data_IF_510292955477
#
_entry.id   IF_510292955477
#
_cell.length_a   1.000
_cell.length_b   1.000
_cell.length_c   1.000
_cell.angle_alpha   90.00
_cell.angle_beta   90.00
_cell.angle_gamma   90.00
#
_symmetry.space_group_name_H-M   'P 1'
#
loop_
_entity.id
_entity.type
_entity.pdbx_description
1 polymer ?
#
# COMPACT_ATOMS: atom_id res chain seq x y z
N UNK A 1 5.13 0.11 33.57
CA UNK A 1 3.79 -0.66 33.27
C UNK A 1 2.77 0.85 33.84
N UNK A 2 3.02 1.89 33.25
CA UNK A 2 2.49 3.13 33.96
C UNK A 2 1.67 3.86 32.78
N UNK A 3 0.53 4.27 33.26
CA UNK A 3 -0.08 5.67 33.02
C UNK A 3 -0.83 5.59 31.77
N UNK A 4 -0.38 5.11 30.64
CA UNK A 4 -0.69 4.69 28.63
C UNK A 4 -1.62 3.88 29.28
N UNK A 5 -2.40 3.07 29.60
CA UNK A 5 -3.50 1.99 29.85
C UNK A 5 -4.29 2.58 30.42
N UNK A 6 -4.31 3.79 31.73
CA UNK A 6 -5.63 4.00 31.99
C UNK A 6 -6.17 4.92 31.29
N UNK A 7 -7.68 5.02 31.20
CA UNK A 7 -8.35 5.66 29.63
C UNK A 7 -8.27 7.65 29.99
N UNK A 8 -7.54 7.77 30.66
CA UNK A 8 -7.46 9.11 31.09
C UNK A 8 -5.93 10.42 30.24
N UNK A 9 -5.10 9.59 29.56
CA UNK A 9 -4.32 9.96 28.45
C UNK A 9 -4.52 9.53 27.27
N UNK A 10 -5.28 11.01 26.33
CA UNK A 10 -4.88 10.99 25.32
C UNK A 10 -3.70 11.13 24.50
N UNK A 11 -2.94 10.54 24.93
CA UNK A 11 -1.45 11.02 23.49
C UNK A 11 -1.77 12.31 22.76
N UNK A 12 -0.57 13.21 22.94
CA UNK A 12 -0.87 14.25 22.20
C UNK A 12 -0.40 13.98 20.58
N UNK A 13 -0.75 14.59 19.73
CA UNK A 13 -0.76 14.31 18.52
C UNK A 13 0.97 14.05 17.81
N UNK A 14 1.81 14.59 19.00
CA UNK A 14 3.16 15.04 18.60
C UNK A 14 3.40 13.83 18.68
N UNK A 15 2.97 12.90 19.91
CA UNK A 15 3.79 11.41 20.57
C UNK A 15 3.28 10.66 19.84
N UNK A 16 1.80 10.56 19.01
CA UNK A 16 1.69 9.44 17.97
C UNK A 16 2.43 9.55 17.29
N UNK A 17 3.32 11.06 16.50
CA UNK A 17 3.78 10.92 15.46
C UNK A 17 5.26 10.26 15.90
N UNK A 18 5.55 10.45 16.82
CA UNK A 18 7.11 9.80 17.43
C UNK A 18 6.79 8.39 17.93
N UNK A 19 5.83 8.03 17.81
CA UNK A 19 5.52 6.43 18.41
C UNK A 19 5.35 5.76 16.71
N UNK A 20 4.47 6.31 15.58
CA UNK A 20 4.80 5.65 14.26
C UNK A 20 6.02 5.77 13.55
N UNK A 21 6.64 7.02 13.65
CA UNK A 21 8.51 7.01 13.35
C UNK A 21 9.10 6.38 14.23
N UNK A 22 9.16 5.75 15.02
CA UNK A 22 10.21 5.06 15.82
C UNK A 22 9.78 3.54 15.41
N UNK A 23 8.52 3.11 15.75
CA UNK A 23 8.14 1.87 15.43
C UNK A 23 7.35 1.22 13.73
N UNK A 24 7.81 2.45 13.14
CA UNK A 24 7.69 2.47 11.46
C UNK A 24 5.65 2.15 11.43
N UNK A 25 4.93 2.27 12.22
CA UNK A 25 3.78 1.97 12.40
C UNK A 25 2.27 2.82 11.93
N UNK A 26 1.47 2.25 11.67
CA UNK A 26 0.22 2.25 10.37
C UNK A 26 -0.56 3.75 12.16
N UNK A 27 -0.94 4.66 11.82
CA UNK A 27 -1.48 5.72 12.99
C UNK A 27 -2.53 4.99 12.95
N UNK A 28 -3.39 4.79 12.01
CA UNK A 28 -4.97 4.40 12.00
C UNK A 28 -4.77 2.60 12.69
N UNK A 29 -3.69 2.28 12.62
CA UNK A 29 -4.09 0.85 14.26
C UNK A 29 -3.82 1.92 15.42
N UNK A 30 -2.80 2.62 15.64
CA UNK A 30 -2.46 3.44 16.56
C UNK A 30 -3.64 3.88 17.13
N UNK A 31 -4.50 4.48 16.59
CA UNK A 31 -5.71 5.20 16.85
C UNK A 31 -7.03 4.25 16.81
N UNK A 32 -7.33 3.71 16.42
CA UNK A 32 -8.06 2.58 16.25
C UNK A 32 -8.21 1.09 16.63
N UNK A 33 -7.16 1.08 16.90
CA UNK A 33 -7.06 -0.23 16.91
C UNK A 33 -7.26 -1.42 16.02
N UNK A 34 -7.76 -0.37 14.80
CA UNK A 34 -8.09 -1.56 13.66
C UNK A 34 -6.65 -1.80 12.91
N UNK A 35 -6.07 -3.31 12.76
CA UNK A 35 -4.83 -3.26 11.46
C UNK A 35 -5.72 -2.96 10.66
N UNK A 36 -4.86 -2.50 9.65
CA UNK A 36 -5.18 -2.02 8.28
C UNK A 36 -5.31 -3.25 7.54
N UNK A 37 -6.51 -3.63 6.51
CA UNK A 37 -6.83 -5.03 6.58
C UNK A 37 -5.37 -4.89 5.66
N UNK A 38 -4.77 -5.65 5.32
CA UNK A 38 -3.46 -5.55 4.32
C UNK A 38 -4.25 -5.92 3.18
N UNK A 39 -4.20 -5.05 2.88
CA UNK A 39 -5.02 -5.16 0.86
C UNK A 39 -3.65 -4.95 0.40
N UNK A 40 -2.63 -5.46 0.40
CA UNK A 40 -1.72 -5.57 -0.52
C UNK A 40 -1.29 -3.84 -1.19
N UNK A 41 -0.88 -3.11 0.09
CA UNK A 41 -1.03 -1.61 -0.29
C UNK A 41 0.80 -1.57 -0.43
N UNK A 42 0.41 -2.20 -2.06
CA UNK A 42 1.67 -1.60 -2.59
C UNK A 42 1.20 -0.36 -3.20
N UNK A 43 1.58 0.87 -3.13
CA UNK A 43 1.39 2.42 -3.98
C UNK A 43 -0.14 2.92 -3.32
N UNK A 44 -0.23 3.83 -2.42
CA UNK A 44 -1.59 5.24 -2.41
C UNK A 44 -1.53 5.90 -3.54
N UNK A 45 -1.43 4.66 -4.40
CA UNK A 45 -2.35 5.25 -6.36
C UNK A 45 -3.47 4.26 -6.38
N UNK A 46 -4.60 5.74 -6.98
CA UNK A 46 -5.68 4.53 -7.35
C UNK A 46 -5.63 3.90 -8.53
N UNK A 47 -4.75 2.67 -8.30
CA UNK A 47 -4.43 1.77 -9.31
C UNK A 47 -6.19 1.37 -9.93
N UNK A 48 -6.28 2.28 -11.03
CA UNK A 48 -7.48 2.39 -11.77
C UNK A 48 -7.72 0.31 -11.87
N UNK A 49 -8.78 0.01 -11.99
CA UNK A 49 -9.61 -1.59 -12.31
C UNK A 49 -8.51 -2.25 -12.89
N UNK A 50 -8.14 -1.43 -13.88
CA UNK A 50 -7.91 -2.03 -15.67
C UNK A 50 -6.16 -2.07 -14.81
N UNK A 51 -5.54 -1.54 -14.63
CA UNK A 51 -4.34 -1.57 -14.24
C UNK A 51 -3.83 -2.78 -12.85
N UNK A 52 -4.49 -3.03 -12.31
CA UNK A 52 -4.82 -4.33 -11.30
C UNK A 52 -4.82 -5.68 -11.97
N UNK A 53 -5.97 -5.65 -13.35
CA UNK A 53 -6.22 -6.49 -14.10
C UNK A 53 -4.94 -6.89 -15.05
N UNK A 54 -4.86 -6.17 -15.52
CA UNK A 54 -3.04 -6.02 -16.02
C UNK A 54 -2.10 -7.03 -15.17
N UNK A 55 -1.97 -5.86 -13.96
CA UNK A 55 -1.14 -6.96 -13.29
C UNK A 55 -1.07 -8.48 -13.02
N UNK A 56 -2.49 -8.60 -12.91
CA UNK A 56 -2.90 -9.75 -12.34
C UNK A 56 -2.63 -10.88 -13.51
N UNK A 57 -3.24 -10.92 -14.61
CA UNK A 57 -3.24 -11.26 -15.89
C UNK A 57 -1.50 -11.51 -16.66
N UNK A 58 -0.85 -10.14 -16.20
CA UNK A 58 0.86 -10.36 -16.72
C UNK A 58 1.27 -11.46 -15.78
N UNK A 59 1.21 -11.73 -14.56
CA UNK A 59 1.46 -12.54 -14.09
C UNK A 59 1.56 -14.03 -13.94
N UNK A 60 0.23 -14.29 -14.84
CA UNK A 60 0.23 -15.60 -14.85
C UNK A 60 0.27 -15.97 -16.42
N UNK A 61 1.18 -15.05 -17.32
CA UNK A 61 1.88 -15.14 -18.35
C UNK A 61 3.00 -16.28 -18.49
N UNK A 62 3.84 -16.60 -19.22
CA UNK A 62 4.88 -16.91 -19.49
C UNK A 62 5.85 -16.14 -19.89
N UNK A 63 7.10 -16.23 -19.79
CA UNK A 63 8.49 -15.48 -20.05
C UNK A 63 8.62 -14.93 -21.55
N UNK A 64 7.89 -15.82 -22.52
CA UNK A 64 8.21 -15.30 -23.48
C UNK A 64 6.65 -14.38 -24.18
N UNK A 65 5.67 -14.61 -23.54
CA UNK A 65 4.23 -14.01 -23.41
C UNK A 65 4.40 -12.65 -23.21
N UNK A 66 4.99 -12.75 -21.93
CA UNK A 66 5.23 -11.40 -21.49
C UNK A 66 6.32 -10.29 -21.91
N UNK A 67 7.50 -10.50 -22.03
CA UNK A 67 8.13 -10.21 -23.62
C UNK A 67 7.23 -9.29 -24.42
N UNK A 68 6.57 -10.01 -24.75
CA UNK A 68 5.52 -9.60 -26.25
C UNK A 68 4.11 -8.51 -26.04
N UNK A 69 4.13 -8.76 -25.01
CA UNK A 69 3.06 -7.68 -24.38
C UNK A 69 3.93 -6.64 -24.19
N UNK A 70 5.04 -6.82 -23.39
CA UNK A 70 5.62 -5.37 -23.59
C UNK A 70 5.78 -4.85 -24.34
N UNK A 71 6.42 -5.33 -25.45
CA UNK A 71 6.59 -4.79 -26.68
C UNK A 71 5.33 -3.89 -27.49
N UNK A 72 4.37 -5.12 -27.08
CA UNK A 72 3.52 -4.42 -27.95
C UNK A 72 2.57 -3.12 -27.19
N UNK A 73 2.76 -3.16 -25.71
CA UNK A 73 2.83 -1.66 -24.72
C UNK A 73 3.54 -0.65 -25.53
N UNK A 74 4.70 -0.97 -25.91
CA UNK A 74 5.85 0.23 -26.66
C UNK A 74 5.59 0.76 -27.72
N UNK A 75 4.88 -0.58 -28.69
CA UNK A 75 4.42 0.16 -30.34
C UNK A 75 3.02 0.70 -30.05
N UNK A 76 2.35 0.67 -29.26
CA UNK A 76 1.22 1.29 -28.69
C UNK A 76 1.55 2.96 -28.12
N UNK A 77 3.17 2.83 -27.40
CA UNK A 77 3.18 4.12 -26.75
C UNK A 77 3.81 4.99 -28.05
N UNK A 78 4.81 4.32 -28.69
CA UNK A 78 5.35 5.18 -30.06
C UNK A 78 4.46 5.36 -30.95
N UNK A 79 3.25 5.06 -31.24
CA UNK A 79 2.16 5.38 -32.00
C UNK A 79 1.63 6.66 -32.07
N UNK A 80 1.53 7.55 -30.64
CA UNK A 80 1.28 8.03 -30.13
C UNK A 80 1.75 9.26 -29.51
#
# INVERSE_FOLDING_TARGET
MSELEQDKYRPSLDIIIAIKENFNSHIEWLIFGDTPVSKNTIFNLAIEAQELELISLFRELTKEDRDEIIDFIKLKIVRY
#
